data_IF_335348118294
#
_entry.id   IF_335348118294
#
_cell.length_a   1.000
_cell.length_b   1.000
_cell.length_c   1.000
_cell.angle_alpha   90.00
_cell.angle_beta   90.00
_cell.angle_gamma   90.00
#
_symmetry.space_group_name_H-M   'P 1'
#
loop_
_entity.id
_entity.type
_entity.pdbx_description
1 polymer ?
#
# COMPACT_ATOMS: atom_id res chain seq x y z
N UNK A 1 -11.84 -5.91 -2.72
CA UNK A 1 -12.15 -6.12 -4.29
C UNK A 1 -11.03 -5.37 -5.03
N UNK A 2 -9.68 -5.41 -5.30
CA UNK A 2 -8.71 -4.95 -6.38
C UNK A 2 -9.72 -5.74 -7.40
N UNK A 3 -9.91 -5.01 -8.57
CA UNK A 3 -10.36 -5.08 -9.60
C UNK A 3 -11.57 -5.00 -9.77
N UNK A 4 -12.97 -4.24 -9.55
CA UNK A 4 -13.92 -3.95 -10.33
C UNK A 4 -13.07 -2.89 -11.85
N UNK A 5 -14.07 -3.65 -13.06
CA UNK A 5 -13.71 -3.08 -14.34
C UNK A 5 -14.15 -1.77 -14.30
N UNK A 6 -13.01 -1.12 -14.86
CA UNK A 6 -12.96 0.46 -14.70
C UNK A 6 -14.39 0.71 -15.54
N UNK A 7 -15.60 1.02 -14.88
CA UNK A 7 -16.47 1.96 -15.73
C UNK A 7 -16.53 3.04 -15.40
N UNK A 8 -17.16 3.64 -16.11
CA UNK A 8 -16.91 5.39 -16.33
C UNK A 8 -17.24 5.72 -14.56
N UNK A 9 -16.19 6.66 -14.35
CA UNK A 9 -16.54 7.24 -12.72
C UNK A 9 -17.64 7.71 -12.54
N UNK A 10 -18.99 8.18 -13.31
CA UNK A 10 -19.71 8.42 -13.09
C UNK A 10 -21.08 7.55 -12.56
N UNK A 11 -20.27 5.96 -12.48
CA UNK A 11 -21.26 5.13 -12.65
C UNK A 11 -20.75 4.02 -11.26
N UNK A 12 -20.18 4.33 -10.76
CA UNK A 12 -19.15 4.25 -9.64
C UNK A 12 -20.08 4.44 -8.22
N UNK A 13 -20.93 4.12 -7.69
CA UNK A 13 -21.79 4.69 -6.53
C UNK A 13 -20.72 4.94 -5.84
N UNK A 14 -21.52 6.49 -4.73
CA UNK A 14 -20.85 7.11 -4.30
C UNK A 14 -20.49 5.91 -2.66
N UNK A 15 -19.46 6.25 -2.28
CA UNK A 15 -18.72 5.32 -0.86
C UNK A 15 -19.38 4.41 -1.03
N UNK A 16 -19.32 2.86 -2.28
CA UNK A 16 -19.74 1.71 -2.45
C UNK A 16 -18.96 1.16 -1.05
N UNK A 17 -17.50 1.12 -1.30
CA UNK A 17 -16.40 -0.01 -0.70
C UNK A 17 -16.78 0.70 0.93
N UNK A 18 -16.68 2.02 1.55
CA UNK A 18 -17.12 2.52 2.64
C UNK A 18 -18.32 1.99 3.19
N UNK A 19 -19.00 2.26 2.20
CA UNK A 19 -20.92 1.75 3.09
C UNK A 19 -20.59 0.16 3.02
N UNK A 20 -19.89 -0.57 2.49
CA UNK A 20 -19.86 -1.81 2.51
C UNK A 20 -18.47 -2.45 3.82
N UNK A 21 -17.61 -1.53 4.10
CA UNK A 21 -17.10 -1.84 4.98
C UNK A 21 -17.77 -1.50 6.33
N UNK A 22 -18.61 -0.31 6.23
CA UNK A 22 -19.25 -0.20 7.72
C UNK A 22 -19.56 -0.99 8.32
N UNK A 23 -21.08 -1.38 7.38
CA UNK A 23 -21.69 -2.23 7.64
C UNK A 23 -21.34 -3.58 7.99
N UNK A 24 -20.38 -4.15 7.31
CA UNK A 24 -19.87 -5.67 7.56
C UNK A 24 -18.87 -5.50 8.92
N UNK A 25 -18.08 -4.30 9.27
CA UNK A 25 -18.00 -3.93 10.68
C UNK A 25 -18.81 -3.61 11.78
N UNK A 26 -20.10 -3.77 11.50
CA UNK A 26 -21.09 -3.45 12.43
C UNK A 26 -21.94 -5.02 12.23
N UNK A 27 -22.22 -5.58 11.43
CA UNK A 27 -22.38 -7.10 11.78
C UNK A 27 -21.74 -7.78 12.28
N UNK A 28 -20.38 -7.95 12.44
CA UNK A 28 -19.27 -8.56 12.89
C UNK A 28 -19.28 -8.13 14.62
N UNK A 29 -19.25 -6.72 14.25
CA UNK A 29 -19.47 -6.58 16.37
C UNK A 29 -20.62 -6.85 17.19
N UNK A 30 -22.26 -7.22 16.29
CA UNK A 30 -23.31 -7.51 16.75
C UNK A 30 -22.85 -9.40 17.02
N UNK A 31 -22.62 -9.58 16.14
CA UNK A 31 -22.54 -11.43 16.14
C UNK A 31 -21.53 -11.30 17.18
N UNK A 32 -20.24 -10.38 17.34
CA UNK A 32 -19.27 -10.67 18.74
C UNK A 32 -20.15 -10.47 19.90
N UNK A 33 -20.95 -9.82 20.67
CA UNK A 33 -22.20 -9.42 21.06
C UNK A 33 -22.63 -10.28 21.94
N UNK A 34 -23.35 -11.00 20.74
CA UNK A 34 -24.30 -12.44 20.77
C UNK A 34 -23.55 -13.77 21.46
N UNK A 35 -22.60 -13.92 20.57
CA UNK A 35 -21.61 -15.33 20.37
C UNK A 35 -20.51 -15.29 21.96
N UNK A 36 -20.42 -16.15 22.28
CA UNK A 36 -19.27 -16.37 23.48
C UNK A 36 -18.51 -17.02 22.97
N UNK A 37 -18.53 -17.78 21.37
CA UNK A 37 -17.98 -18.88 21.39
C UNK A 37 -16.94 -18.24 20.08
N UNK A 38 -17.68 -17.74 19.20
CA UNK A 38 -16.58 -17.43 18.26
C UNK A 38 -16.24 -15.71 17.92
N UNK A 39 -15.20 -15.03 17.61
CA UNK A 39 -15.02 -13.76 18.09
C UNK A 39 -13.70 -13.48 16.77
N UNK A 40 -14.17 -12.60 16.12
CA UNK A 40 -13.43 -12.38 14.75
C UNK A 40 -12.27 -11.41 15.14
N UNK A 41 -11.12 -12.40 14.71
CA UNK A 41 -9.71 -11.22 15.59
C UNK A 41 -9.34 -10.32 14.51
N UNK A 42 -9.66 -10.51 13.59
CA UNK A 42 -9.06 -9.82 12.22
C UNK A 42 -9.59 -9.79 11.11
N UNK A 43 -9.90 -8.53 10.25
CA UNK A 43 -10.31 -8.50 8.98
C UNK A 43 -9.17 -7.87 8.08
N UNK A 44 -8.98 -8.68 7.04
CA UNK A 44 -8.13 -8.10 6.20
C UNK A 44 -8.72 -7.18 4.40
N UNK A 45 -8.56 -6.55 4.69
CA UNK A 45 -8.66 -5.43 3.31
C UNK A 45 -8.10 -5.37 2.16
N UNK A 46 -7.99 -5.11 1.50
CA UNK A 46 -7.42 -5.06 0.17
C UNK A 46 -7.54 -4.11 -0.27
N UNK A 47 -6.71 -2.85 -0.08
CA UNK A 47 -6.65 -1.49 -0.56
C UNK A 47 -5.59 -1.25 -1.76
N UNK A 48 -6.14 -0.27 -2.50
CA UNK A 48 -4.90 0.23 -3.95
C UNK A 48 -3.36 0.64 -3.32
N UNK A 49 -2.96 0.42 -4.06
CA UNK A 49 -1.62 1.05 -3.53
C UNK A 49 -0.98 2.38 -3.10
N UNK A 50 -2.15 3.09 -3.55
CA UNK A 50 -1.91 4.60 -3.52
C UNK A 50 -2.46 5.14 -2.42
N UNK A 51 -3.03 4.08 -1.56
CA UNK A 51 -3.98 4.01 0.12
C UNK A 51 -2.79 4.77 0.89
N UNK A 52 -3.35 5.86 1.79
CA UNK A 52 -2.48 6.41 2.89
C UNK A 52 -2.07 5.51 3.85
N UNK A 53 -0.88 5.85 4.73
CA UNK A 53 -0.90 5.08 5.78
C UNK A 53 -0.78 6.00 7.07
N UNK A 54 -1.02 5.70 8.42
CA UNK A 54 -0.97 6.27 9.29
C UNK A 54 0.28 6.77 9.25
N UNK A 55 1.45 6.72 8.97
CA UNK A 55 2.80 7.34 8.46
C UNK A 55 3.06 8.01 7.56
N UNK A 56 2.13 7.91 6.65
CA UNK A 56 2.22 8.85 5.53
C UNK A 56 0.40 9.21 5.24
N UNK A 57 0.21 10.37 5.91
CA UNK A 57 -1.04 11.30 5.87
C UNK A 57 -1.95 11.60 4.86
N UNK A 58 -2.70 11.79 4.69
CA UNK A 58 -3.73 12.51 3.54
C UNK A 58 -3.31 13.42 2.92
N UNK A 59 -2.67 14.45 3.42
CA UNK A 59 -2.47 16.00 3.00
C UNK A 59 -0.83 15.70 1.97
N UNK A 60 -0.08 14.84 2.13
CA UNK A 60 0.82 14.58 0.96
C UNK A 60 0.19 13.68 -0.27
N UNK A 61 -0.21 12.80 0.28
CA UNK A 61 -0.81 11.81 -0.47
C UNK A 61 -1.92 12.43 -1.87
N UNK A 62 -2.76 13.39 -1.14
CA UNK A 62 -3.79 14.20 -1.39
C UNK A 62 -3.36 15.01 -2.56
N UNK A 63 -1.49 15.28 -2.59
CA UNK A 63 -1.15 16.47 -3.64
C UNK A 63 -0.90 15.89 -5.07
N UNK A 64 -0.15 14.46 -4.62
CA UNK A 64 -0.08 13.02 -5.71
C UNK A 64 -1.27 12.35 -6.47
N UNK A 65 -1.78 12.24 -5.71
CA UNK A 65 -3.13 11.61 -6.29
C UNK A 65 -3.94 12.72 -6.95
N UNK A 66 -4.46 13.75 -6.47
CA UNK A 66 -4.84 15.35 -7.25
C UNK A 66 -4.66 15.18 -8.55
N UNK A 67 -3.05 15.50 -8.60
CA UNK A 67 -2.41 16.04 -9.41
C UNK A 67 -2.09 15.12 -10.18
N UNK A 68 -1.95 13.80 -10.15
CA UNK A 68 -1.65 13.14 -11.41
C UNK A 68 -2.42 12.22 -11.41
N UNK A 69 -3.79 11.50 -10.69
CA UNK A 69 -4.57 10.44 -11.11
C UNK A 69 -5.99 11.36 -11.39
N UNK A 70 -5.87 12.93 -11.15
CA UNK A 70 -6.96 13.73 -11.58
C UNK A 70 -6.62 14.28 -13.20
N UNK A 71 -5.33 14.22 -13.61
CA UNK A 71 -4.88 14.87 -14.64
C UNK A 71 -4.96 13.49 -15.62
N UNK A 72 -4.55 12.32 -15.76
CA UNK A 72 -4.30 11.47 -16.40
C UNK A 72 -4.87 10.09 -16.87
N UNK A 73 -5.67 10.14 -15.75
CA UNK A 73 -6.85 8.46 -15.85
C UNK A 73 -8.51 8.84 -15.36
N UNK A 74 -8.80 9.34 -16.44
CA UNK A 74 -10.31 9.46 -16.02
C UNK A 74 -10.68 8.30 -15.78
N UNK A 75 -11.56 7.89 -14.84
CA UNK A 75 -12.34 6.73 -13.99
C UNK A 75 -12.03 6.10 -12.72
N UNK A 76 -10.55 6.51 -12.10
CA UNK A 76 -9.95 5.89 -10.81
C UNK A 76 -10.34 6.53 -10.00
N UNK A 77 -10.38 8.14 -9.71
CA UNK A 77 -10.67 9.18 -8.89
C UNK A 77 -11.74 8.68 -7.66
N UNK A 78 -12.85 8.36 -8.01
CA UNK A 78 -13.78 7.82 -7.00
C UNK A 78 -13.70 6.43 -6.19
N UNK A 79 -13.19 5.45 -7.03
CA UNK A 79 -12.57 4.23 -6.11
C UNK A 79 -11.44 4.65 -5.00
N UNK A 80 -10.40 5.78 -6.12
CA UNK A 80 -9.04 5.85 -4.59
C UNK A 80 -9.25 6.45 -3.39
N UNK A 81 -10.48 7.57 -4.00
CA UNK A 81 -11.08 7.97 -3.05
C UNK A 81 -11.90 7.31 -1.75
N UNK A 82 -12.88 6.52 -2.20
CA UNK A 82 -13.67 5.54 -0.91
C UNK A 82 -12.16 4.65 -0.46
N UNK A 83 -11.42 3.64 -1.05
CA UNK A 83 -10.91 3.25 -0.63
C UNK A 83 -9.65 3.83 0.64
N UNK A 84 -9.34 5.64 0.54
CA UNK A 84 -8.83 6.07 1.10
C UNK A 84 -9.72 6.83 2.65
N UNK A 85 -11.47 6.71 2.33
CA UNK A 85 -11.75 6.73 2.61
C UNK A 85 -12.13 5.55 4.36
N UNK A 86 -11.99 4.07 3.47
CA UNK A 86 -11.84 2.85 4.09
C UNK A 86 -11.02 2.91 5.20
N UNK A 87 -9.65 3.40 4.49
CA UNK A 87 -8.41 3.37 5.32
C UNK A 87 -8.59 4.42 6.55
N UNK A 88 -9.36 5.42 6.04
CA UNK A 88 -9.55 6.57 7.03
C UNK A 88 -10.53 6.33 8.11
N UNK A 89 -11.17 5.57 7.92
CA UNK A 89 -12.49 4.77 8.77
C UNK A 89 -11.86 3.68 9.66
N UNK A 90 -11.25 2.76 9.05
CA UNK A 90 -10.46 1.75 9.97
C UNK A 90 -9.68 2.62 11.31
N UNK A 91 -8.09 3.57 10.70
CA UNK A 91 -8.04 4.59 11.69
C UNK A 91 -8.51 4.78 12.87
N UNK A 92 -9.63 5.88 12.37
CA UNK A 92 -10.97 6.02 13.52
C UNK A 92 -11.00 5.63 14.44
N UNK A 93 -11.39 4.09 14.10
CA UNK A 93 -12.09 3.40 14.77
C UNK A 93 -11.45 2.00 15.32
N UNK A 94 -10.04 2.02 14.97
CA UNK A 94 -9.47 0.56 15.15
C UNK A 94 -9.48 0.17 16.77
N UNK A 95 -9.86 1.18 17.79
CA UNK A 95 -9.66 0.49 18.65
C UNK A 95 -10.98 0.17 19.88
N UNK A 96 -12.28 1.06 18.83
CA UNK A 96 -13.29 1.05 19.09
C UNK A 96 -14.39 -0.48 18.55
N UNK A 97 -13.41 -1.12 17.40
CA UNK A 97 -14.10 -2.28 16.87
C UNK A 97 -13.91 -3.59 17.52
N UNK A 98 -13.16 -3.86 18.34
CA UNK A 98 -12.90 -5.13 19.38
C UNK A 98 -12.47 -6.16 18.56
N UNK A 99 -11.89 -5.92 17.21
CA UNK A 99 -11.05 -6.63 16.19
C UNK A 99 -10.23 -5.67 15.47
N UNK A 100 -9.17 -6.36 14.85
CA UNK A 100 -8.27 -5.60 13.97
C UNK A 100 -8.18 -5.55 12.71
N UNK A 101 -7.40 -4.51 11.83
CA UNK A 101 -7.57 -5.15 10.59
C UNK A 101 -6.21 -4.88 9.92
N UNK A 102 -6.16 -5.84 9.18
CA UNK A 102 -5.16 -6.08 7.77
C UNK A 102 -5.28 -5.18 6.43
N UNK A 103 -4.55 -4.02 5.89
CA UNK A 103 -4.88 -3.34 5.13
C UNK A 103 -3.97 -3.22 3.91
N UNK A 104 -3.80 -4.31 3.15
CA UNK A 104 -3.00 -4.60 2.61
C UNK A 104 -2.84 -4.30 0.89
N UNK A 105 -1.95 -3.88 0.57
CA UNK A 105 -1.83 -3.03 -0.32
C UNK A 105 -1.04 -3.33 -1.69
N UNK A 106 -1.61 -4.49 -2.63
CA UNK A 106 -0.77 -5.47 -3.28
C UNK A 106 0.06 -4.23 -4.99
N UNK A 107 0.76 -4.52 -5.11
CA UNK A 107 0.97 -4.24 -6.47
C UNK A 107 -0.11 -4.17 -7.61
N UNK A 108 0.04 -4.00 -8.78
CA UNK A 108 -0.79 -4.18 -9.89
C UNK A 108 -0.97 -5.83 -10.36
N UNK A 109 -2.13 -5.94 -10.14
CA UNK A 109 -2.21 -7.49 -10.15
C UNK A 109 -2.32 -7.90 -12.00
N UNK A 110 -1.70 -9.31 -12.32
CA UNK A 110 -1.76 -9.57 -13.75
C UNK A 110 -2.13 -11.43 -13.58
N UNK A 111 -3.28 -11.19 -14.93
CA UNK A 111 -4.11 -11.86 -15.12
C UNK A 111 -2.97 -13.28 -15.36
N UNK A 112 -1.75 -13.06 -16.01
CA UNK A 112 -0.79 -14.37 -16.61
C UNK A 112 -1.12 -15.43 -15.40
N UNK A 113 -1.23 -16.53 -15.77
CA UNK A 113 -0.50 -17.76 -15.45
C UNK A 113 0.91 -17.49 -15.34
N UNK A 114 1.53 -17.82 -14.38
CA UNK A 114 2.99 -17.56 -14.11
C UNK A 114 3.62 -18.87 -12.85
N UNK A 115 5.02 -18.64 -12.64
CA UNK A 115 5.24 -19.56 -11.73
C UNK A 115 5.01 -18.77 -10.26
N UNK A 116 4.45 -19.44 -9.49
CA UNK A 116 4.14 -18.80 -8.28
C UNK A 116 5.12 -17.91 -7.26
N UNK A 117 5.03 -17.01 -6.94
CA UNK A 117 6.01 -16.09 -6.18
C UNK A 117 5.70 -16.07 -4.89
N UNK A 118 6.34 -16.52 -4.20
CA UNK A 118 6.23 -15.97 -2.87
C UNK A 118 6.13 -14.76 -2.22
N UNK A 119 5.20 -14.39 -1.87
CA UNK A 119 4.46 -12.83 -1.34
C UNK A 119 5.41 -12.59 0.01
N UNK A 120 5.43 -11.14 0.82
CA UNK A 120 6.13 -10.99 1.39
C UNK A 120 5.14 -9.48 2.05
N UNK A 121 4.83 -9.27 3.53
CA UNK A 121 4.72 -7.51 3.67
C UNK A 121 5.62 -7.01 3.76
N UNK A 122 5.80 -5.72 3.34
CA UNK A 122 6.82 -4.58 3.63
C UNK A 122 6.30 -3.17 3.34
N UNK A 123 7.15 -2.69 3.97
CA UNK A 123 6.55 -0.80 4.52
C UNK A 123 7.30 0.11 2.61
N UNK A 124 7.84 -0.87 2.39
CA UNK A 124 7.89 -0.09 0.76
C UNK A 124 6.90 -0.91 -0.35
N UNK A 125 6.92 0.24 -1.67
CA UNK A 125 6.11 -0.74 -2.69
C UNK A 125 7.54 -1.39 -3.71
N UNK A 126 6.60 -2.80 -4.47
CA UNK A 126 7.63 -2.46 -5.41
C UNK A 126 6.58 -2.73 -6.98
N UNK A 127 6.23 -1.43 -6.83
CA UNK A 127 5.32 -1.03 -8.24
C UNK A 127 5.44 -1.54 -9.38
N UNK A 128 7.07 -1.95 -10.28
CA UNK A 128 7.48 -2.32 -11.04
C UNK A 128 7.36 -4.00 -11.29
N UNK A 129 6.68 -4.84 -10.53
CA UNK A 129 6.60 -6.31 -10.52
C UNK A 129 4.98 -6.95 -10.29
N UNK A 130 4.01 -7.14 -11.41
CA UNK A 130 3.21 -7.62 -11.03
C UNK A 130 2.34 -8.38 -10.43
N UNK A 131 1.79 -9.03 -9.22
CA UNK A 131 1.54 -10.04 -8.85
C UNK A 131 0.40 -10.60 -9.20
N UNK A 132 0.57 -12.07 -9.19
CA UNK A 132 -0.91 -12.86 -9.63
C UNK A 132 -1.72 -12.80 -8.62
N UNK A 133 -3.14 -13.30 -9.20
CA UNK A 133 -4.11 -13.65 -8.15
C UNK A 133 -4.43 -14.27 -7.36
N UNK A 134 -3.75 -15.85 -8.14
CA UNK A 134 -3.06 -17.14 -7.02
C UNK A 134 -1.98 -17.03 -6.11
N UNK A 135 -1.41 -15.76 -6.01
CA UNK A 135 -0.15 -15.23 -5.04
C UNK A 135 -0.58 -14.70 -3.91
N UNK A 136 -1.43 -13.40 -4.39
CA UNK A 136 -2.39 -12.96 -3.40
C UNK A 136 -3.09 -13.88 -2.66
N UNK A 137 -3.85 -14.47 -2.97
CA UNK A 137 -4.99 -15.35 -2.34
C UNK A 137 -4.08 -16.31 -1.52
N UNK A 138 -3.15 -16.91 -1.59
CA UNK A 138 -2.01 -17.59 -0.61
C UNK A 138 -1.43 -16.81 0.18
N UNK A 139 -1.15 -15.57 -0.17
CA UNK A 139 -0.58 -14.49 0.78
C UNK A 139 -1.88 -14.03 2.01
N UNK A 140 -3.22 -13.91 1.63
CA UNK A 140 -4.29 -13.17 2.00
C UNK A 140 -4.82 -14.05 2.85
N UNK A 141 -3.94 -15.58 2.49
CA UNK A 141 -4.44 -17.05 3.71
C UNK A 141 -3.45 -16.86 4.98
N UNK A 142 -2.21 -16.66 4.49
CA UNK A 142 -1.09 -16.58 5.24
C UNK A 142 -1.51 -15.21 6.26
N UNK A 143 -1.32 -14.61 6.09
CA UNK A 143 -1.57 -13.12 6.43
C UNK A 143 -2.78 -12.89 7.67
N UNK A 144 -3.77 -13.96 6.97
CA UNK A 144 -4.43 -13.99 8.80
C UNK A 144 -4.70 -14.55 9.69
N UNK A 145 -3.30 -15.67 9.90
CA UNK A 145 -2.89 -16.52 10.57
C UNK A 145 -1.07 -15.68 11.27
N UNK A 146 -0.90 -14.49 10.71
CA UNK A 146 0.04 -14.17 11.51
C UNK A 146 -0.63 -12.86 12.43
N UNK A 147 -0.86 -12.72 13.27
CA UNK A 147 -0.91 -11.84 14.48
C UNK A 147 0.32 -10.82 14.12
N UNK A 148 1.81 -10.54 14.06
CA UNK A 148 2.14 -9.62 13.37
C UNK A 148 1.78 -8.54 12.71
N UNK A 149 0.96 -8.95 12.21
CA UNK A 149 0.28 -7.90 10.88
C UNK A 149 -0.81 -7.39 11.02
N UNK A 150 -1.88 -7.90 12.43
CA UNK A 150 -2.85 -7.54 12.52
C UNK A 150 -2.30 -5.26 13.35
N UNK A 151 -3.39 -4.68 12.55
CA UNK A 151 -3.26 -3.37 12.87
C UNK A 151 -2.35 -2.95 11.62
N UNK A 152 -1.78 -3.35 11.07
CA UNK A 152 -0.64 -2.69 9.71
C UNK A 152 -1.10 -2.90 8.67
N UNK A 153 -0.39 -1.59 7.72
CA UNK A 153 -0.92 -1.63 6.40
C UNK A 153 0.18 -1.85 5.06
N UNK A 154 0.25 -3.25 5.24
CA UNK A 154 1.78 -3.56 4.72
C UNK A 154 1.62 -3.09 3.01
N UNK A 155 2.69 -2.93 2.18
CA UNK A 155 2.84 -3.42 0.56
C UNK A 155 2.69 -4.97 0.67
N UNK A 156 2.35 -5.37 -0.33
CA UNK A 156 2.29 -7.05 -0.56
C UNK A 156 3.42 -7.05 -1.97
N UNK A 157 4.56 -7.52 -1.46
CA UNK A 157 5.66 -7.65 -2.76
C UNK A 157 6.51 -9.00 -2.62
N UNK A 158 7.01 -9.47 -3.95
CA UNK A 158 7.79 -10.48 -3.87
C UNK A 158 8.88 -10.72 -3.04
N UNK A 159 8.98 -12.02 -2.38
CA UNK A 159 10.05 -12.26 -1.59
C UNK A 159 11.64 -11.72 -1.84
N UNK A 160 11.85 -12.42 -2.71
CA UNK A 160 13.31 -12.39 -3.68
C UNK A 160 13.47 -10.56 -3.79
N UNK A 161 12.66 -9.62 -3.59
CA UNK A 161 13.04 -8.40 -3.97
C UNK A 161 13.41 -7.90 -2.56
N UNK A 162 15.37 -8.04 -2.45
CA UNK A 162 15.71 -7.16 -1.70
C UNK A 162 15.82 -5.74 -2.22
N UNK A 163 15.12 -4.95 -1.60
CA UNK A 163 15.00 -3.24 -1.63
C UNK A 163 16.23 -3.27 -1.69
N UNK A 164 17.13 -2.92 -2.66
CA UNK A 164 18.49 -2.41 -2.57
C UNK A 164 18.87 -1.57 -1.35
N UNK A 165 19.77 -2.28 -0.22
CA UNK A 165 20.13 -1.04 0.69
C UNK A 165 20.08 0.20 0.32
N UNK A 166 20.24 1.36 1.06
CA UNK A 166 20.13 2.82 0.35
C UNK A 166 21.72 2.93 0.62
N UNK A 167 22.35 2.40 -0.87
CA UNK A 167 23.56 3.06 -1.05
C UNK A 167 23.99 4.41 -0.57
N UNK A 168 24.35 4.67 0.51
CA UNK A 168 25.03 5.73 0.67
C UNK A 168 24.95 6.76 0.81
N UNK A 169 24.10 7.66 1.97
CA UNK A 169 24.24 9.20 2.37
C UNK A 169 25.57 8.80 2.85
N UNK A 170 26.93 9.88 1.95
CA UNK A 170 27.90 9.96 2.19
C UNK A 170 28.13 11.44 2.91
N UNK A 171 28.80 11.01 4.00
CA UNK A 171 28.54 12.36 5.27
C UNK A 171 29.52 13.64 4.90
N UNK A 172 28.67 14.66 5.14
CA UNK A 172 29.51 16.15 4.95
C UNK A 172 29.79 16.18 6.07
N UNK A 173 31.19 15.61 6.23
CA UNK A 173 31.97 16.49 6.83
C UNK A 173 33.92 15.77 6.60
N UNK A 174 34.03 16.19 5.52
CA UNK A 174 35.69 16.40 5.36
C UNK A 174 36.39 17.42 4.64
N UNK A 175 36.83 18.35 4.29
CA UNK A 175 37.70 19.43 3.39
C UNK A 175 38.30 18.73 2.45
N UNK A 176 38.13 18.76 1.25
CA UNK A 176 39.36 18.28 0.44
C UNK A 176 39.49 19.33 0.04
N UNK A 177 41.49 19.64 0.63
CA UNK A 177 42.80 20.60 0.69
C UNK A 177 42.36 20.54 -1.00
N UNK A 178 43.01 21.92 -1.61
CA UNK A 178 43.51 22.66 -2.65
C UNK A 178 44.56 22.18 -3.44
N UNK A 179 45.05 20.87 -4.49
CA UNK A 179 46.17 20.62 -4.43
C UNK A 179 45.94 21.64 -5.91
N UNK A 180 46.91 22.86 -5.94
CA UNK A 180 47.28 23.58 -6.84
C UNK A 180 48.08 22.92 -7.82
N UNK A 181 47.93 22.58 -9.05
CA UNK A 181 48.64 22.14 -10.34
C UNK A 181 49.26 23.21 -11.10
N UNK A 182 50.71 22.95 -11.32
CA UNK A 182 51.61 23.91 -11.47
C UNK A 182 51.51 24.05 -13.32
N UNK A 183 51.60 25.39 -13.82
CA UNK A 183 51.75 25.44 -14.95
C UNK A 183 53.41 25.12 -15.70
N UNK A 184 53.36 24.16 -16.57
CA UNK A 184 54.67 23.76 -16.95
C UNK A 184 54.90 24.65 -18.78
N UNK A 185 55.13 25.40 -19.11
CA UNK A 185 55.76 25.80 -20.27
C UNK A 185 56.50 24.61 -20.70
N UNK A 186 56.38 24.90 -22.35
CA UNK A 186 58.07 25.14 -22.95
C UNK A 186 57.48 24.76 -24.39
N UNK A 187 57.62 25.80 -25.35
CA UNK A 187 58.30 26.39 -26.39
C UNK A 187 58.20 25.58 -27.57
N UNK A 188 57.33 25.99 -28.68
CA UNK A 188 57.88 26.02 -30.12
C UNK A 188 59.44 26.26 -29.95
N UNK A 189 60.47 25.29 -31.11
CA UNK A 189 60.71 25.42 -32.31
C UNK A 189 61.34 24.46 -33.44
#
# INVERSE_FOLDING_TARGET
MAGAPAGKPKDYPKDLMLNFVTTLTEVIREQQSQSSSTSVKVVLYQADAFSPTPDRPLTIVNSVVKTVLGKWIMGIGPNCEDNTNVVQYYYDNANALGFKFIVSRPAALNDKQGDTEELKADHFSSTNFPITLADLAVWTLKALQDSSLYGTFPFVVPVDQDILPHKNKPDITSPTIMETSKVEDKQVT
#
